data_IF_016618317184
#
_entry.id   IF_016618317184
#
_cell.length_a   1.000
_cell.length_b   1.000
_cell.length_c   1.000
_cell.angle_alpha   90.00
_cell.angle_beta   90.00
_cell.angle_gamma   90.00
#
_symmetry.space_group_name_H-M   'P 1'
#
loop_
_entity.id
_entity.type
_entity.pdbx_description
1 polymer ?
#
# COMPACT_ATOMS: atom_id res chain seq x y z
N UNK A 1 6.00 18.10 52.13
CA UNK A 1 5.32 18.56 50.89
C UNK A 1 4.63 17.56 50.13
N UNK A 2 5.02 16.30 50.49
CA UNK A 2 4.61 15.26 50.01
C UNK A 2 3.02 14.52 49.94
N UNK A 3 2.62 14.78 51.12
CA UNK A 3 0.68 14.81 50.90
C UNK A 3 0.08 15.93 49.94
N UNK A 4 0.76 17.40 49.68
CA UNK A 4 -0.07 17.86 48.54
C UNK A 4 0.13 17.52 47.61
N UNK A 5 1.49 16.90 47.05
CA UNK A 5 2.06 16.32 45.92
C UNK A 5 0.90 15.10 45.68
N UNK A 6 0.66 14.47 46.43
CA UNK A 6 -0.36 12.75 46.66
C UNK A 6 -1.73 13.18 46.30
N UNK A 7 -2.03 14.24 46.76
CA UNK A 7 -3.71 14.75 46.66
C UNK A 7 -3.75 15.02 45.23
N UNK A 8 -2.80 16.28 44.80
CA UNK A 8 -2.59 16.90 43.51
C UNK A 8 -2.77 15.30 42.35
N UNK A 9 -1.76 14.95 42.30
CA UNK A 9 -1.80 13.27 41.83
C UNK A 9 -3.13 12.51 41.56
N UNK A 10 -3.54 12.48 43.09
CA UNK A 10 -4.70 11.79 43.57
C UNK A 10 -5.87 12.59 42.57
N UNK A 11 -6.09 14.03 42.68
CA UNK A 11 -7.06 14.86 42.13
C UNK A 11 -7.05 14.88 40.48
N UNK A 12 -5.66 15.19 40.00
CA UNK A 12 -5.48 14.84 38.50
C UNK A 12 -5.93 13.43 38.05
N UNK A 13 -6.13 12.36 38.79
CA UNK A 13 -6.59 11.14 38.17
C UNK A 13 -8.19 11.16 38.61
N UNK A 14 -8.46 12.12 39.76
CA UNK A 14 -10.05 12.27 39.89
C UNK A 14 -11.19 12.94 38.57
N UNK A 15 -10.18 13.82 38.19
CA UNK A 15 -10.77 14.29 36.45
C UNK A 15 -11.06 13.71 35.85
N UNK A 16 -11.53 13.00 35.14
CA UNK A 16 -11.47 11.74 34.06
C UNK A 16 -11.85 13.05 32.55
N UNK A 17 -12.39 14.28 32.87
CA UNK A 17 -12.25 15.12 31.86
C UNK A 17 -11.13 15.40 31.51
N UNK A 18 -10.27 15.65 32.32
CA UNK A 18 -8.38 16.33 32.24
C UNK A 18 -7.89 15.26 31.76
N UNK A 19 -7.83 14.10 32.40
CA UNK A 19 -6.83 12.94 32.11
C UNK A 19 -7.39 13.01 30.45
N UNK A 20 -8.80 12.37 29.93
CA UNK A 20 -9.27 12.09 29.40
C UNK A 20 -8.68 13.16 27.87
N UNK A 21 -8.69 14.45 28.20
CA UNK A 21 -7.67 15.82 27.53
C UNK A 21 -6.27 15.21 27.20
N UNK A 22 -5.94 15.12 28.31
CA UNK A 22 -4.29 14.55 28.33
C UNK A 22 -3.76 13.72 27.37
N UNK A 23 -4.56 12.79 27.54
CA UNK A 23 -4.58 11.50 26.83
C UNK A 23 -4.88 11.99 25.27
N UNK A 24 -6.39 12.24 25.07
CA UNK A 24 -6.11 12.70 23.96
C UNK A 24 -4.76 13.55 23.09
N UNK A 25 -4.65 14.83 23.51
CA UNK A 25 -3.14 15.35 23.03
C UNK A 25 -2.35 14.67 23.05
N UNK A 26 -1.37 13.21 23.90
CA UNK A 26 -0.58 12.76 23.72
C UNK A 26 -0.88 11.79 22.68
N UNK A 27 -1.77 11.16 22.09
CA UNK A 27 -2.00 10.70 21.29
C UNK A 27 -2.29 11.45 19.78
N UNK A 28 -2.32 12.46 19.69
CA UNK A 28 -2.46 13.40 18.49
C UNK A 28 -0.45 13.32 18.48
N UNK A 29 0.27 13.78 19.64
CA UNK A 29 1.25 14.13 19.30
C UNK A 29 2.10 13.12 18.51
N UNK A 30 2.07 11.52 19.10
CA UNK A 30 2.32 10.36 18.69
C UNK A 30 1.85 10.24 17.12
N UNK A 31 0.58 10.78 16.85
CA UNK A 31 0.23 10.40 15.25
C UNK A 31 1.34 11.64 14.34
N UNK A 32 1.23 12.50 15.28
CA UNK A 32 2.10 13.96 14.66
C UNK A 32 3.45 13.35 14.28
N UNK A 33 3.93 13.08 15.18
CA UNK A 33 5.23 12.19 15.12
C UNK A 33 5.50 11.19 14.07
N UNK A 34 4.82 10.01 14.27
CA UNK A 34 4.37 8.99 13.19
C UNK A 34 4.25 9.66 11.95
N UNK A 35 3.31 10.59 11.30
CA UNK A 35 3.55 11.07 10.15
C UNK A 35 4.52 12.06 9.91
N UNK A 36 5.72 12.70 10.95
CA UNK A 36 6.89 12.72 10.29
C UNK A 36 7.93 12.29 10.22
N UNK A 37 7.94 10.29 10.84
CA UNK A 37 8.51 9.95 10.41
C UNK A 37 8.42 9.31 9.12
N UNK A 38 7.23 8.96 8.35
CA UNK A 38 6.62 8.64 7.23
C UNK A 38 7.14 10.12 6.37
N UNK A 39 7.50 10.75 6.44
CA UNK A 39 7.71 12.00 5.54
C UNK A 39 9.23 12.44 5.85
N UNK A 40 10.17 11.35 6.27
CA UNK A 40 11.73 11.23 6.21
C UNK A 40 12.16 11.88 6.97
N UNK A 41 11.59 12.16 8.13
CA UNK A 41 12.56 12.93 9.31
C UNK A 41 13.28 12.31 10.18
N UNK A 42 14.46 12.42 10.15
CA UNK A 42 16.18 11.49 10.60
C UNK A 42 16.22 11.90 12.29
N UNK A 43 15.61 12.20 13.01
CA UNK A 43 15.12 12.20 14.03
C UNK A 43 13.96 11.47 14.69
N UNK A 44 14.50 9.79 16.12
CA UNK A 44 15.72 10.09 16.47
C UNK A 44 16.73 9.15 15.24
N UNK A 45 18.28 9.40 15.85
CA UNK A 45 19.23 8.58 14.54
C UNK A 45 19.28 7.55 13.98
N UNK A 46 19.37 7.12 12.87
CA UNK A 46 19.01 6.42 12.10
C UNK A 46 19.76 5.20 12.13
N UNK A 47 21.12 5.66 12.74
CA UNK A 47 22.05 5.00 12.90
C UNK A 47 21.89 3.60 14.08
N UNK A 48 21.34 4.46 14.93
CA UNK A 48 20.79 3.37 16.36
C UNK A 48 19.73 2.87 15.96
N UNK A 49 18.24 3.62 15.71
CA UNK A 49 16.86 3.29 15.17
C UNK A 49 16.35 2.54 14.28
N UNK A 50 17.05 2.59 12.91
CA UNK A 50 17.03 2.20 11.90
C UNK A 50 17.35 0.62 11.79
N UNK A 51 16.96 0.08 10.68
CA UNK A 51 17.50 -1.29 10.44
C UNK A 51 17.64 -1.58 9.01
N UNK A 52 18.62 -2.38 8.54
CA UNK A 52 18.92 -2.94 7.65
C UNK A 52 18.02 -3.42 6.68
N UNK A 53 18.37 -4.22 5.48
CA UNK A 53 17.05 -5.49 4.95
C UNK A 53 17.09 -6.53 5.21
N UNK A 54 18.45 -6.92 6.21
CA UNK A 54 19.08 -8.24 7.18
C UNK A 54 17.69 -8.50 8.75
N UNK A 55 17.90 -7.08 9.05
CA UNK A 55 17.60 -6.88 10.06
C UNK A 55 16.12 -7.05 10.15
N UNK A 56 15.75 -6.10 9.44
CA UNK A 56 13.92 -6.04 9.16
C UNK A 56 13.65 -7.28 9.07
N UNK A 57 14.28 -8.19 7.86
CA UNK A 57 13.60 -9.98 7.33
C UNK A 57 13.64 -10.40 9.02
N UNK A 58 14.62 -10.54 9.40
CA UNK A 58 14.67 -11.08 10.75
C UNK A 58 13.80 -11.09 11.37
N UNK A 59 13.55 -9.82 12.12
CA UNK A 59 13.04 -9.32 12.96
C UNK A 59 11.16 -8.85 12.66
N UNK A 60 10.82 -9.30 11.16
CA UNK A 60 9.63 -9.69 10.56
C UNK A 60 9.42 -11.27 10.44
N UNK A 61 10.21 -11.81 10.30
CA UNK A 61 10.28 -13.89 9.96
C UNK A 61 9.84 -14.28 8.88
N UNK A 62 10.35 -12.69 7.57
CA UNK A 62 9.92 -13.20 6.54
C UNK A 62 11.60 -12.76 6.13
N UNK A 63 12.17 -14.03 6.37
CA UNK A 63 13.54 -14.16 5.45
C UNK A 63 14.01 -14.04 3.86
N UNK A 64 12.89 -14.41 2.99
CA UNK A 64 12.73 -14.44 1.73
C UNK A 64 11.57 -14.23 1.01
N UNK A 65 11.45 -13.90 -0.33
CA UNK A 65 10.48 -13.74 -0.83
C UNK A 65 9.97 -14.81 -1.20
N UNK A 66 8.45 -15.42 -1.56
CA UNK A 66 8.17 -16.94 -2.17
C UNK A 66 8.51 -16.95 -3.38
N UNK A 67 8.77 -18.25 -3.69
CA UNK A 67 9.17 -18.49 -5.07
C UNK A 67 10.35 -18.61 -5.35
N UNK A 68 11.52 -17.85 -4.90
CA UNK A 68 12.67 -17.12 -5.31
C UNK A 68 14.14 -17.29 -4.59
N UNK A 69 14.65 -18.45 -5.20
CA UNK A 69 16.11 -19.16 -4.53
C UNK A 69 16.98 -18.11 -4.40
N UNK A 70 17.48 -16.65 -5.03
CA UNK A 70 18.31 -16.25 -4.69
C UNK A 70 18.22 -15.04 -3.93
N UNK A 71 18.85 -14.53 -3.41
CA UNK A 71 18.75 -13.70 -2.62
C UNK A 71 18.73 -12.06 -2.83
N UNK A 72 17.71 -11.08 -2.56
CA UNK A 72 17.53 -9.77 -3.61
C UNK A 72 17.83 -9.09 -2.32
N UNK A 73 19.27 -8.66 -3.16
CA UNK A 73 19.78 -7.66 -2.55
C UNK A 73 19.51 -5.86 -3.05
N UNK A 74 18.26 -5.14 -2.22
CA UNK A 74 17.87 -3.59 -2.94
C UNK A 74 19.25 -2.82 -2.54
N UNK A 75 19.27 -1.66 -3.20
CA UNK A 75 19.80 -0.55 -3.07
C UNK A 75 19.92 0.10 -1.48
N UNK A 76 20.74 0.18 -0.80
CA UNK A 76 20.78 0.90 0.48
C UNK A 76 20.32 -0.12 1.47
N UNK A 77 20.73 -1.87 1.33
CA UNK A 77 20.19 -2.62 2.10
C UNK A 77 20.90 -2.94 3.54
N UNK A 78 22.95 -2.20 3.27
CA UNK A 78 23.19 -2.48 4.13
C UNK A 78 23.04 -0.63 4.92
N UNK A 79 22.51 0.13 4.74
CA UNK A 79 21.94 1.04 5.16
C UNK A 79 21.10 1.15 5.87
N UNK A 80 21.00 1.61 7.64
CA UNK A 80 19.93 1.42 8.56
C UNK A 80 18.71 2.71 8.24
N UNK A 81 17.64 2.15 7.77
CA UNK A 81 16.65 2.68 7.41
C UNK A 81 15.11 2.44 8.32
N UNK A 82 14.34 3.68 8.20
CA UNK A 82 13.12 3.50 9.15
C UNK A 82 12.24 4.27 8.08
N UNK A 83 10.55 4.50 8.85
CA UNK A 83 9.82 5.27 8.36
C UNK A 83 9.66 5.26 6.31
N UNK A 84 9.30 6.21 5.85
CA UNK A 84 9.19 6.13 4.78
C UNK A 84 10.18 5.80 3.67
N UNK A 85 11.42 5.78 3.73
CA UNK A 85 13.19 5.42 3.48
C UNK A 85 12.92 3.73 3.74
N UNK A 86 12.04 3.25 4.77
CA UNK A 86 12.25 1.70 5.12
C UNK A 86 11.12 1.38 4.27
N UNK A 87 10.14 2.12 3.95
CA UNK A 87 8.99 1.59 3.30
C UNK A 87 9.36 1.24 1.95
N UNK A 88 9.76 2.59 0.81
CA UNK A 88 10.17 2.41 -0.25
C UNK A 88 11.14 1.45 -0.52
N UNK A 89 12.25 1.54 0.61
CA UNK A 89 13.43 0.17 0.28
C UNK A 89 12.68 -1.71 0.09
N UNK A 90 11.58 -1.28 1.05
CA UNK A 90 10.48 -2.94 0.95
C UNK A 90 9.85 -2.62 -0.67
N UNK A 91 9.47 -1.56 -0.73
CA UNK A 91 8.58 -1.01 -2.41
C UNK A 91 9.62 -1.73 -3.63
N UNK A 92 11.17 -1.11 -3.14
CA UNK A 92 12.06 -1.76 -4.25
C UNK A 92 12.36 -2.95 -3.89
N UNK A 93 12.39 -3.53 -3.32
CA UNK A 93 13.17 -5.36 -2.73
C UNK A 93 12.23 -6.05 -3.67
N UNK A 94 10.71 -5.50 -3.61
CA UNK A 94 9.80 -6.29 -3.88
C UNK A 94 9.63 -6.27 -5.49
N UNK A 95 9.94 -5.36 -5.96
CA UNK A 95 10.34 -4.96 -7.69
C UNK A 95 11.09 -5.81 -8.14
N UNK A 96 12.39 -6.00 -7.52
CA UNK A 96 13.52 -6.73 -7.74
C UNK A 96 13.16 -8.21 -7.97
N UNK A 97 12.43 -8.30 -6.45
CA UNK A 97 11.83 -10.05 -6.30
C UNK A 97 11.11 -10.67 -7.83
N UNK A 98 10.17 -9.60 -7.89
CA UNK A 98 8.86 -9.95 -8.54
C UNK A 98 9.80 -9.89 -10.25
N UNK A 99 10.28 -9.41 -10.78
CA UNK A 99 11.45 -9.58 -11.98
C UNK A 99 12.59 -10.28 -12.08
N UNK A 100 12.69 -10.81 -11.20
CA UNK A 100 13.81 -12.08 -11.00
C UNK A 100 13.61 -13.48 -10.96
N UNK A 101 11.75 -13.47 -11.02
CA UNK A 101 11.51 -14.58 -11.61
C UNK A 101 11.22 -14.78 -13.12
N UNK A 102 11.12 -16.10 -13.54
CA UNK A 102 10.70 -16.46 -14.77
C UNK A 102 9.68 -16.73 -14.87
N UNK A 103 8.87 -16.90 -16.09
CA UNK A 103 7.51 -17.77 -15.88
C UNK A 103 7.81 -19.48 -16.22
N UNK A 104 7.07 -20.45 -14.73
CA UNK A 104 7.49 -21.33 -14.76
C UNK A 104 7.48 -22.57 -15.87
N UNK A 105 8.43 -23.62 -15.75
CA UNK A 105 8.32 -24.83 -16.93
C UNK A 105 7.12 -24.90 -16.87
N UNK A 106 6.25 -25.55 -18.05
CA UNK A 106 5.35 -26.15 -17.75
C UNK A 106 5.50 -27.61 -18.80
N UNK A 107 4.94 -28.71 -18.18
CA UNK A 107 4.96 -29.95 -18.74
C UNK A 107 4.23 -29.74 -19.86
N UNK A 108 4.55 -31.11 -21.28
CA UNK A 108 4.15 -31.05 -22.26
C UNK A 108 2.48 -31.42 -21.81
N UNK A 109 2.21 -32.40 -21.44
CA UNK A 109 0.61 -33.14 -20.86
C UNK A 109 0.19 -31.61 -20.06
N UNK A 110 0.19 -30.94 -19.50
CA UNK A 110 -0.58 -29.84 -19.23
C UNK A 110 -0.56 -29.15 -20.64
N UNK A 111 0.03 -28.97 -21.13
CA UNK A 111 0.21 -27.49 -22.52
C UNK A 111 -1.00 -28.32 -23.21
N UNK A 112 -0.46 -29.65 -23.55
CA UNK A 112 -1.45 -30.24 -24.47
C UNK A 112 -3.30 -30.86 -23.92
N UNK A 113 -3.59 -30.89 -22.49
CA UNK A 113 -4.71 -30.92 -22.05
C UNK A 113 -5.17 -29.39 -22.31
N UNK A 114 -4.75 -28.45 -21.90
CA UNK A 114 -5.23 -26.87 -22.21
C UNK A 114 -5.75 -26.65 -23.85
N UNK A 115 -4.40 -26.77 -24.66
CA UNK A 115 -4.82 -27.42 -26.08
C UNK A 115 -5.80 -27.62 -26.48
N UNK A 116 -6.15 -28.87 -26.05
CA UNK A 116 -7.07 -30.19 -26.31
C UNK A 116 -8.63 -29.75 -26.23
N UNK A 117 -8.43 -28.82 -24.85
CA UNK A 117 -9.47 -28.43 -24.26
C UNK A 117 -10.53 -27.18 -25.07
N UNK A 118 -9.67 -26.09 -25.51
CA UNK A 118 -9.91 -24.92 -26.55
C UNK A 118 -9.94 -25.31 -27.71
N UNK A 119 -9.23 -26.77 -28.47
CA UNK A 119 -9.96 -27.28 -29.72
C UNK A 119 -10.98 -27.14 -30.47
N UNK A 120 -11.89 -27.31 -29.53
CA UNK A 120 -13.86 -27.70 -29.93
C UNK A 120 -14.37 -26.03 -29.67
N UNK A 121 -13.91 -24.59 -29.54
CA UNK A 121 -14.37 -23.88 -29.54
C UNK A 121 -14.18 -22.88 -31.27
N UNK A 122 -14.04 -23.59 -32.00
CA UNK A 122 -13.95 -23.17 -34.23
C UNK A 122 -13.43 -22.04 -33.99
N UNK A 123 -11.98 -21.52 -33.84
CA UNK A 123 -11.05 -20.74 -33.85
C UNK A 123 -9.65 -20.99 -33.91
N UNK A 124 -9.15 -20.04 -34.89
CA UNK A 124 -7.41 -20.49 -35.65
C UNK A 124 -6.71 -20.29 -34.32
N UNK A 125 -7.48 -19.62 -33.26
CA UNK A 125 -6.50 -19.02 -31.75
C UNK A 125 -6.20 -20.12 -31.08
N UNK A 126 -6.57 -21.38 -31.27
CA UNK A 126 -6.40 -22.23 -29.92
C UNK A 126 -4.81 -21.99 -29.06
N UNK A 127 -4.31 -22.23 -29.97
CA UNK A 127 -2.73 -21.79 -29.37
C UNK A 127 -2.58 -20.51 -28.55
N UNK A 128 -2.93 -20.02 -28.97
CA UNK A 128 -2.65 -18.13 -28.14
C UNK A 128 -3.59 -18.45 -26.68
N UNK A 129 -5.16 -19.15 -26.68
CA UNK A 129 -5.77 -19.04 -25.84
C UNK A 129 -4.94 -19.95 -24.74
N UNK A 130 -4.62 -20.77 -25.71
CA UNK A 130 -4.12 -22.01 -24.19
C UNK A 130 -2.51 -21.40 -23.79
N UNK A 131 -1.97 -20.87 -24.13
CA UNK A 131 -0.61 -19.95 -23.61
C UNK A 131 -1.52 -18.91 -22.44
N UNK A 132 -2.32 -18.02 -22.93
CA UNK A 132 -2.93 -16.90 -22.21
C UNK A 132 -3.43 -17.67 -20.58
N UNK A 133 -4.08 -18.90 -20.73
CA UNK A 133 -4.55 -19.75 -19.75
C UNK A 133 -3.57 -20.16 -18.56
N UNK A 134 -2.13 -20.69 -19.43
CA UNK A 134 -1.04 -21.03 -18.76
C UNK A 134 -0.67 -19.82 -18.01
N UNK A 135 -0.19 -18.40 -18.66
CA UNK A 135 0.05 -17.25 -17.90
C UNK A 135 -0.97 -16.65 -17.04
N UNK A 136 -1.97 -16.69 -17.23
CA UNK A 136 -2.66 -16.30 -15.91
C UNK A 136 -2.93 -17.10 -15.04
N UNK A 137 -2.82 -18.76 -15.01
CA UNK A 137 -3.21 -19.44 -14.02
C UNK A 137 -1.50 -19.73 -13.28
N UNK A 138 -0.21 -19.35 -14.16
CA UNK A 138 1.23 -19.19 -13.37
C UNK A 138 0.70 -17.45 -12.61
N UNK A 139 0.62 -16.44 -13.44
CA UNK A 139 0.45 -15.55 -12.47
C UNK A 139 -0.27 -15.14 -10.86
N UNK A 140 -1.70 -16.13 -11.14
CA UNK A 140 -2.11 -16.26 -9.66
C UNK A 140 -1.43 -16.72 -8.86
N UNK A 141 -0.56 -17.79 -9.40
CA UNK A 141 0.11 -18.75 -8.36
C UNK A 141 1.09 -18.31 -7.92
N UNK A 142 2.40 -17.41 -9.26
CA UNK A 142 3.60 -17.00 -8.22
C UNK A 142 3.65 -15.32 -7.84
N UNK A 143 2.63 -14.67 -8.20
CA UNK A 143 2.65 -13.46 -7.83
C UNK A 143 1.80 -12.94 -6.37
N UNK A 144 0.79 -14.20 -6.08
CA UNK A 144 -0.34 -14.01 -4.74
C UNK A 144 0.57 -13.70 -3.85
N UNK A 145 1.29 -14.92 -3.67
CA UNK A 145 2.20 -14.93 -2.32
C UNK A 145 3.06 -13.89 -2.17
N UNK A 146 3.66 -13.35 -3.11
CA UNK A 146 4.84 -11.99 -3.08
C UNK A 146 3.97 -11.21 -2.75
N UNK A 147 2.74 -10.65 -3.94
CA UNK A 147 1.89 -9.79 -3.16
C UNK A 147 1.54 -9.45 -1.68
N UNK A 148 1.29 -10.64 -1.50
CA UNK A 148 0.92 -10.57 -0.01
C UNK A 148 1.86 -10.89 1.48
N UNK A 149 3.16 -11.03 0.70
CA UNK A 149 4.40 -11.05 1.64
C UNK A 149 4.78 -9.60 1.52
N UNK A 150 4.57 -8.44 0.51
CA UNK A 150 5.20 -6.68 0.54
C UNK A 150 3.79 -6.64 1.78
N UNK A 151 2.57 -6.55 1.43
CA UNK A 151 1.76 -6.20 2.26
C UNK A 151 1.97 -6.39 3.63
N UNK A 152 2.52 -7.51 4.33
CA UNK A 152 2.82 -8.10 5.54
C UNK A 152 4.17 -7.16 6.17
N UNK A 153 5.42 -6.98 5.10
CA UNK A 153 6.62 -6.62 5.04
C UNK A 153 6.76 -4.68 6.09
N UNK A 154 5.30 -4.48 4.93
CA UNK A 154 5.51 -2.86 4.85
C UNK A 154 4.37 -2.77 6.12
N UNK A 155 3.40 -3.71 6.37
CA UNK A 155 2.76 -3.15 7.34
C UNK A 155 3.83 -3.76 9.28
N UNK A 156 4.92 -4.58 8.86
CA UNK A 156 5.73 -4.51 10.15
C UNK A 156 6.78 -3.62 10.10
N UNK A 157 7.20 -2.83 8.83
CA UNK A 157 7.99 -1.22 8.71
C UNK A 157 6.98 -0.33 10.02
N UNK A 158 5.92 -0.43 8.98
CA UNK A 158 4.70 0.27 9.76
C UNK A 158 4.79 0.14 11.69
N UNK A 159 4.51 -0.89 11.53
CA UNK A 159 4.42 -1.56 13.07
C UNK A 159 5.78 -0.76 13.94
N UNK A 160 6.52 -1.15 13.57
CA UNK A 160 8.20 -0.26 13.93
C UNK A 160 7.79 0.89 14.10
N UNK A 161 7.71 1.68 13.67
CA UNK A 161 7.40 3.28 13.58
C UNK A 161 6.78 3.59 15.27
N UNK A 162 5.81 3.22 15.39
CA UNK A 162 5.59 3.79 17.26
C UNK A 162 6.67 4.14 17.90
N UNK A 163 7.86 3.02 18.22
CA UNK A 163 8.58 2.86 19.53
C UNK A 163 9.77 4.47 18.86
N UNK A 164 9.98 4.68 17.50
CA UNK A 164 10.64 5.82 17.08
C UNK A 164 9.68 7.21 17.61
N UNK A 165 8.36 7.12 17.25
CA UNK A 165 7.35 8.02 17.86
C UNK A 165 7.68 8.48 18.95
N UNK A 166 7.45 7.39 20.13
CA UNK A 166 7.34 7.24 21.28
C UNK A 166 8.81 7.95 22.00
N UNK A 167 9.97 7.41 21.03
CA UNK A 167 11.18 8.01 21.71
C UNK A 167 11.58 9.61 21.28
N UNK A 168 11.00 10.11 20.16
CA UNK A 168 10.96 11.27 19.55
C UNK A 168 9.36 12.27 20.45
N UNK A 169 8.53 11.60 21.25
CA UNK A 169 7.82 12.20 22.26
C UNK A 169 8.65 12.48 23.12
N UNK A 170 9.15 11.93 23.73
CA UNK A 170 10.06 12.25 25.30
C UNK A 170 11.51 13.32 25.34
N UNK A 171 11.67 12.98 23.80
CA UNK A 171 12.97 14.19 23.48
C UNK A 171 12.35 15.26 23.19
N UNK A 172 11.02 15.61 22.96
CA UNK A 172 10.57 16.96 22.76
C UNK A 172 9.38 17.78 23.77
N UNK A 173 9.05 16.89 24.10
CA UNK A 173 8.72 16.84 25.76
C UNK A 173 9.23 17.74 26.58
N UNK A 174 10.74 17.14 26.73
CA UNK A 174 11.78 17.69 27.08
C UNK A 174 12.14 18.90 27.38
N UNK A 175 11.80 19.51 26.09
CA UNK A 175 12.11 20.97 25.46
C UNK A 175 11.11 21.92 25.56
N UNK A 176 9.74 21.30 25.75
CA UNK A 176 8.36 22.12 26.28
C UNK A 176 7.73 21.44 27.53
N UNK A 177 7.77 21.71 29.20
CA UNK A 177 7.79 21.48 30.07
C UNK A 177 5.84 21.48 30.72
N UNK A 178 5.17 22.10 29.65
CA UNK A 178 4.08 22.17 30.16
C UNK A 178 2.80 20.75 29.51
N UNK A 179 3.20 19.85 29.31
CA UNK A 179 2.43 19.05 29.19
C UNK A 179 2.57 17.94 29.71
N UNK A 180 1.13 17.04 30.83
CA UNK A 180 1.22 16.15 31.83
C UNK A 180 1.90 14.50 31.80
N UNK A 181 2.92 14.41 32.08
CA UNK A 181 3.63 13.68 31.31
C UNK A 181 2.55 11.77 31.57
N UNK A 182 2.81 11.34 30.33
CA UNK A 182 2.16 10.31 30.10
C UNK A 182 2.73 9.19 30.32
N UNK A 183 3.97 9.27 30.19
CA UNK A 183 4.60 8.20 30.59
C UNK A 183 4.69 7.23 31.65
N UNK A 184 4.07 7.79 32.86
CA UNK A 184 3.64 6.94 34.06
C UNK A 184 2.83 5.84 33.82
N UNK A 185 2.09 6.51 32.61
CA UNK A 185 0.59 5.14 32.56
C UNK A 185 0.72 4.45 31.66
N UNK A 186 1.45 3.32 32.14
CA UNK A 186 2.31 1.99 31.18
C UNK A 186 0.68 1.47 30.55
N UNK A 187 -0.59 1.32 30.97
CA UNK A 187 -1.76 0.41 30.69
C UNK A 187 -2.01 1.25 29.49
N UNK A 188 -2.36 2.69 29.22
CA UNK A 188 -2.53 3.44 28.64
C UNK A 188 -1.70 3.62 27.15
N UNK A 189 -0.32 3.13 27.50
CA UNK A 189 0.73 3.19 26.41
C UNK A 189 0.72 2.03 25.92
N UNK A 190 0.12 1.00 26.46
CA UNK A 190 -0.27 -0.42 25.96
C UNK A 190 -1.54 -0.39 25.31
N UNK A 191 -2.39 0.32 25.82
CA UNK A 191 -3.59 0.14 24.53
C UNK A 191 -3.64 1.40 23.71
N UNK A 192 -2.51 2.23 23.81
CA UNK A 192 -2.19 2.62 22.56
C UNK A 192 -1.73 2.18 21.33
N UNK A 193 -0.61 1.20 21.97
CA UNK A 193 0.09 0.37 21.11
C UNK A 193 -0.51 -0.77 20.53
N UNK A 194 -1.35 -1.56 21.36
CA UNK A 194 -2.16 -2.30 20.56
C UNK A 194 -3.39 -1.81 19.50
N UNK A 195 -3.72 -0.48 19.99
CA UNK A 195 -5.04 0.16 19.03
C UNK A 195 -4.24 0.68 17.59
N UNK A 196 -2.96 1.06 17.48
CA UNK A 196 -2.05 1.21 16.38
C UNK A 196 -1.97 0.42 15.75
N UNK A 197 -1.52 -1.07 16.55
CA UNK A 197 -1.25 -2.31 16.16
C UNK A 197 -2.35 -3.10 14.87
N UNK A 198 -3.51 -2.65 15.78
CA UNK A 198 -4.78 -3.29 14.94
C UNK A 198 -4.85 -2.62 14.15
N UNK A 199 -4.94 -0.95 13.65
CA UNK A 199 -4.65 -0.67 13.00
C UNK A 199 -4.34 -0.51 11.45
N UNK A 200 -2.98 -0.71 11.71
CA UNK A 200 -1.98 -1.36 10.89
C UNK A 200 -2.30 -2.63 10.24
N UNK A 201 -2.60 -3.52 10.86
CA UNK A 201 -3.25 -4.76 10.44
C UNK A 201 -4.28 -4.86 9.95
N UNK A 202 -4.95 -4.05 9.98
CA UNK A 202 -6.54 -3.58 9.26
C UNK A 202 -5.90 -3.40 8.20
N UNK A 203 -5.39 -2.32 7.74
CA UNK A 203 -4.53 -1.49 6.79
C UNK A 203 -3.66 -2.79 5.56
N UNK A 204 -3.36 -3.79 6.54
CA UNK A 204 -2.81 -4.25 5.57
C UNK A 204 -3.67 -6.14 4.78
N UNK A 205 -4.85 -5.96 6.10
CA UNK A 205 -5.49 -6.87 5.29
C UNK A 205 -6.43 -6.51 4.34
N UNK A 206 -6.88 -4.85 4.02
CA UNK A 206 -7.24 -4.11 2.60
C UNK A 206 -6.62 -4.20 1.99
N UNK A 207 -5.23 -3.92 2.01
CA UNK A 207 -3.99 -3.73 0.79
C UNK A 207 -4.09 -5.06 0.31
N UNK A 208 -3.78 -5.92 1.35
CA UNK A 208 -4.01 -7.40 0.57
C UNK A 208 -5.40 -7.67 -0.54
N UNK A 209 -6.56 -7.49 -0.13
CA UNK A 209 -8.12 -7.24 -0.49
C UNK A 209 -7.73 -6.59 -2.10
N UNK A 210 -7.18 -5.37 -1.93
CA UNK A 210 -7.02 -4.27 -2.96
C UNK A 210 -5.92 -5.22 -4.04
N UNK A 211 -4.72 -5.64 -3.92
CA UNK A 211 -3.45 -6.31 -4.58
C UNK A 211 -3.94 -7.59 -5.41
N UNK A 212 -5.33 -8.33 -4.41
CA UNK A 212 -5.79 -9.51 -4.89
C UNK A 212 -6.54 -8.88 -6.40
N UNK A 213 -7.53 -8.09 -6.13
CA UNK A 213 -8.40 -7.46 -7.38
C UNK A 213 -7.85 -7.08 -8.46
N UNK A 214 -6.56 -6.19 -8.20
CA UNK A 214 -5.71 -6.41 -9.21
C UNK A 214 -5.01 -7.51 -9.93
N UNK A 215 -4.71 -8.01 -9.33
CA UNK A 215 -4.02 -9.27 -9.62
C UNK A 215 -5.51 -9.88 -10.70
N UNK A 216 -6.48 -10.62 -9.75
CA UNK A 216 -7.70 -11.05 -10.50
C UNK A 216 -8.17 -10.30 -12.24
N UNK A 217 -8.27 -9.15 -11.85
CA UNK A 217 -8.42 -8.06 -12.69
C UNK A 217 -7.30 -8.24 -14.19
N UNK A 218 -6.30 -8.28 -14.07
CA UNK A 218 -4.72 -8.42 -14.81
C UNK A 218 -5.33 -9.68 -15.42
N UNK A 219 -5.41 -11.04 -14.92
CA UNK A 219 -5.08 -12.25 -15.15
C UNK A 219 -6.87 -12.86 -15.43
N UNK A 220 -7.70 -11.84 -15.84
CA UNK A 220 -9.51 -11.77 -15.89
C UNK A 220 -8.97 -12.48 -17.93
N UNK A 221 -10.05 -13.76 -17.92
CA UNK A 221 -10.16 -13.67 -19.13
C UNK A 221 -10.55 -12.37 -20.42
N UNK A 222 -11.09 -11.82 -20.30
CA UNK A 222 -11.77 -10.26 -20.87
C UNK A 222 -10.43 -9.12 -21.01
N UNK A 223 -9.31 -9.59 -20.01
CA UNK A 223 -8.21 -8.57 -20.06
C UNK A 223 -7.30 -9.14 -20.79
N UNK A 224 -7.28 -7.67 -22.02
CA UNK A 224 -6.74 -7.34 -23.23
C UNK A 224 -5.24 -7.31 -23.29
N UNK A 225 -4.48 -7.00 -22.33
CA UNK A 225 -2.79 -7.69 -21.61
C UNK A 225 -2.44 -8.58 -22.76
N UNK A 226 -3.41 -9.68 -22.80
CA UNK A 226 -2.81 -10.93 -23.80
C UNK A 226 -3.12 -11.10 -25.43
N UNK A 227 -3.54 -9.66 -25.46
CA UNK A 227 -4.36 -9.46 -27.08
C UNK A 227 -4.42 -8.18 -27.48
N UNK A 228 -3.29 -6.93 -27.22
CA UNK A 228 -2.91 -6.00 -27.23
C UNK A 228 -1.79 -6.69 -28.54
N UNK A 229 -1.88 -5.48 -29.23
CA UNK A 229 -1.14 -6.35 -30.61
C UNK A 229 0.32 -5.18 -31.13
N UNK A 230 1.64 -6.12 -30.59
CA UNK A 230 2.86 -6.18 -30.49
C UNK A 230 3.19 -7.14 -31.36
N UNK A 231 2.46 -7.92 -31.97
CA UNK A 231 2.73 -9.40 -32.80
C UNK A 231 2.90 -9.11 -34.34
N UNK A 232 2.72 -7.80 -34.98
CA UNK A 232 2.73 -7.35 -36.30
C UNK A 232 3.87 -5.97 -36.54
N UNK A 233 5.07 -6.62 -36.26
CA UNK A 233 6.40 -5.64 -36.07
C UNK A 233 7.78 -6.26 -36.56
N UNK A 234 7.70 -7.30 -37.56
CA UNK A 234 8.44 -8.26 -38.09
C UNK A 234 9.55 -7.26 -38.89
N UNK A 235 10.82 -7.58 -38.56
CA UNK A 235 12.23 -7.14 -39.08
C UNK A 235 12.97 -6.05 -39.26
N UNK A 236 13.70 -4.89 -38.34
CA UNK A 236 14.18 -4.18 -38.85
C UNK A 236 14.18 -2.67 -37.49
N UNK A 237 14.13 -2.99 -36.52
CA UNK A 237 14.31 -1.94 -35.22
C UNK A 237 14.78 -2.16 -33.86
N UNK A 238 16.22 -2.91 -34.07
CA UNK A 238 16.99 -3.01 -32.97
C UNK A 238 17.51 -1.44 -32.68
N UNK A 239 16.53 -0.27 -32.19
CA UNK A 239 17.06 1.04 -31.96
C UNK A 239 15.67 1.29 -31.41
N UNK A 240 15.79 2.60 -30.63
CA UNK A 240 14.13 3.52 -30.29
C UNK A 240 12.96 3.30 -29.54
N UNK A 241 13.08 1.72 -29.59
CA UNK A 241 11.78 1.46 -28.29
C UNK A 241 12.06 2.35 -26.53
N UNK A 242 12.81 2.74 -26.54
CA UNK A 242 13.39 2.83 -25.03
C UNK A 242 12.66 4.58 -24.28
N UNK A 243 11.97 5.28 -25.45
CA UNK A 243 12.39 6.49 -25.41
C UNK A 243 10.86 7.33 -25.34
N UNK A 244 9.71 6.66 -25.50
CA UNK A 244 8.56 7.43 -25.38
C UNK A 244 7.20 6.72 -25.05
N UNK A 245 7.47 5.80 -23.51
CA UNK A 245 6.04 6.43 -22.51
C UNK A 245 6.35 6.34 -21.15
N UNK A 246 5.79 7.54 -20.33
CA UNK A 246 5.53 8.22 -19.34
C UNK A 246 7.31 8.67 -18.46
N UNK A 247 7.00 10.13 -18.81
CA UNK A 247 7.18 11.19 -17.87
C UNK A 247 6.40 10.73 -17.07
N UNK A 248 6.43 9.70 -16.08
CA UNK A 248 6.48 10.31 -14.36
C UNK A 248 7.60 9.78 -14.07
N UNK A 249 7.90 10.93 -12.65
CA UNK A 249 8.89 11.09 -12.13
C UNK A 249 9.06 9.72 -11.27
N UNK A 250 9.71 8.49 -12.25
CA UNK A 250 9.99 7.46 -11.09
C UNK A 250 10.92 7.57 -10.29
N UNK A 251 10.70 7.31 -9.35
CA UNK A 251 11.45 7.20 -8.12
C UNK A 251 12.78 6.78 -8.29
N UNK A 252 13.69 7.72 -8.14
CA UNK A 252 14.87 7.84 -8.58
C UNK A 252 15.70 7.34 -7.25
N UNK A 253 16.05 5.67 -7.41
CA UNK A 253 16.53 4.67 -6.64
C UNK A 253 18.55 5.67 -6.76
N UNK A 254 18.43 6.51 -5.91
CA UNK A 254 19.65 6.83 -5.38
C UNK A 254 20.56 5.76 -4.47
N UNK A 255 21.25 5.15 -5.12
CA UNK A 255 21.88 4.11 -4.32
C UNK A 255 23.14 5.16 -3.53
N UNK A 256 23.36 5.13 -2.30
CA UNK A 256 23.90 5.58 -1.44
C UNK A 256 25.04 5.19 -0.69
N UNK A 257 25.50 3.48 -1.21
CA UNK A 257 26.11 2.67 -0.79
C UNK A 257 27.07 2.66 -1.93
N UNK A 258 28.95 3.50 -0.28
CA UNK A 258 29.84 3.89 -1.24
C UNK A 258 30.43 2.69 -2.02
N UNK A 259 30.27 2.84 -3.24
CA UNK A 259 31.00 1.51 -4.58
C UNK A 259 32.15 2.59 -5.00
N UNK A 260 33.21 2.67 -4.57
CA UNK A 260 34.31 3.86 -4.74
C UNK A 260 34.83 3.54 -5.95
N UNK A 261 34.19 5.00 -6.61
CA UNK A 261 35.37 5.28 -7.81
C UNK A 261 35.27 6.58 -7.78
N UNK A 262 36.35 7.20 -7.87
CA UNK A 262 36.89 8.31 -8.25
C UNK A 262 36.55 8.89 -9.56
N UNK A 263 35.27 9.74 -10.07
CA UNK A 263 35.82 11.06 -11.06
C UNK A 263 35.55 11.89 -10.65
N UNK A 264 36.21 13.56 -10.40
CA UNK A 264 35.60 14.72 -10.51
C UNK A 264 35.23 15.09 -11.82
N UNK A 265 34.01 15.58 -11.02
CA UNK A 265 32.81 16.05 -12.29
C UNK A 265 31.59 16.91 -11.98
N UNK A 266 32.53 18.56 -11.55
CA UNK A 266 32.10 19.63 -11.95
C UNK A 266 30.72 20.38 -11.10
N UNK A 267 30.67 20.51 -9.96
CA UNK A 267 29.79 21.54 -9.24
C UNK A 267 29.21 22.34 -9.93
N UNK A 268 27.89 22.97 -9.59
CA UNK A 268 27.01 24.11 -10.62
C UNK A 268 26.99 24.74 -9.16
N UNK A 269 27.93 25.93 -9.55
CA UNK A 269 27.41 27.16 -8.59
C UNK A 269 26.62 28.15 -9.59
N UNK A 270 25.44 28.70 -9.50
CA UNK A 270 24.79 29.49 -9.67
C UNK A 270 25.43 30.83 -9.72
N UNK A 271 25.45 31.89 -10.81
CA UNK A 271 26.12 33.27 -10.55
C UNK A 271 25.03 34.44 -9.99
N UNK A 272 25.94 34.90 -9.09
CA UNK A 272 25.39 35.93 -8.08
C UNK A 272 26.29 37.45 -8.76
N UNK A 273 25.26 37.95 -9.41
CA UNK A 273 25.56 39.52 -9.23
C UNK A 273 24.54 40.32 -10.05
N UNK A 274 24.46 41.64 -9.60
CA UNK A 274 24.18 42.43 -9.06
C UNK A 274 23.50 43.66 -9.05
N UNK A 275 22.54 44.15 -8.68
CA UNK A 275 22.24 45.54 -8.25
C UNK A 275 21.59 46.74 -9.81
N UNK A 276 20.87 47.24 -9.72
CA UNK A 276 20.98 48.74 -9.57
C UNK A 276 19.43 49.27 -9.07
N UNK A 277 19.01 50.17 -8.33
CA UNK A 277 18.03 51.45 -7.53
C UNK A 277 16.62 51.20 -8.20
N UNK A 278 15.57 52.03 -7.52
CA UNK A 278 14.59 52.75 -7.52
C UNK A 278 14.33 53.98 -7.59
N UNK A 279 12.80 54.00 -6.92
CA UNK A 279 11.68 54.33 -7.61
C UNK A 279 11.32 55.64 -8.67
N UNK A 280 10.13 56.17 -7.98
CA UNK A 280 8.73 56.44 -7.69
C UNK A 280 7.69 57.07 -8.72
N UNK A 281 6.59 56.51 -8.63
CA UNK A 281 5.15 57.94 -8.67
C UNK A 281 4.04 56.83 -8.56
N UNK A 282 3.22 57.28 -7.48
CA UNK A 282 1.87 57.84 -7.46
C UNK A 282 0.67 57.09 -8.13
N UNK A 283 -0.29 56.92 -7.53
CA UNK A 283 -2.11 56.36 -7.23
C UNK A 283 -2.92 56.19 -7.98
N UNK A 284 -3.64 56.06 -7.06
CA UNK A 284 -5.12 55.99 -8.04
C UNK A 284 -6.29 54.80 -8.50
N UNK A 285 -6.96 54.11 -7.71
CA UNK A 285 -8.71 54.18 -7.87
C UNK A 285 -9.15 53.20 -8.98
N UNK A 286 -9.77 52.38 -8.50
CA UNK A 286 -11.38 51.79 -8.70
C UNK A 286 -11.92 50.99 -10.63
N UNK A 287 -12.13 50.43 -10.27
CA UNK A 287 -13.86 49.95 -10.50
C UNK A 287 -13.68 49.17 -12.55
N UNK A 288 -14.49 47.64 -12.51
CA UNK A 288 -15.70 47.49 -13.50
C UNK A 288 -14.95 46.92 -14.82
N UNK A 289 -15.38 45.58 -14.86
CA UNK A 289 -15.79 44.60 -16.12
C UNK A 289 -14.97 44.87 -17.29
N UNK A 290 -14.98 43.58 -17.64
CA UNK A 290 -15.22 42.77 -18.50
C UNK A 290 -14.53 41.34 -19.04
N UNK A 291 -15.50 40.16 -19.65
CA UNK A 291 -15.09 39.42 -19.97
C UNK A 291 -14.37 39.11 -21.50
N UNK A 292 -14.41 38.00 -22.10
CA UNK A 292 -14.54 37.72 -23.50
C UNK A 292 -12.80 37.06 -24.12
N UNK A 293 -12.27 35.73 -24.28
CA UNK A 293 -13.12 34.25 -25.13
C UNK A 293 -12.45 33.49 -25.01
N UNK A 294 -12.77 31.99 -24.79
CA UNK A 294 -12.50 31.22 -25.95
C UNK A 294 -13.18 29.86 -26.12
N UNK A 295 -14.86 29.60 -25.76
CA UNK A 295 -15.47 28.28 -26.48
C UNK A 295 -14.91 27.12 -26.24
N UNK A 296 -16.23 25.87 -25.43
CA UNK A 296 -16.47 24.67 -25.63
C UNK A 296 -17.15 24.29 -26.09
N UNK A 297 -17.48 23.62 -27.06
CA UNK A 297 -19.42 23.16 -27.75
C UNK A 297 -19.62 21.64 -26.92
N UNK A 298 -20.31 21.64 -26.19
CA UNK A 298 -21.36 20.87 -25.69
C UNK A 298 -22.92 20.93 -26.23
N UNK A 299 -23.46 20.53 -27.04
CA UNK A 299 -25.06 20.31 -26.93
C UNK A 299 -25.37 19.45 -27.54
N UNK A 300 -27.07 18.93 -27.68
CA UNK A 300 -27.64 18.62 -26.18
C UNK A 300 -28.60 17.47 -26.08
N UNK A 301 -29.28 17.10 -25.21
CA UNK A 301 -30.02 16.32 -24.93
C UNK A 301 -31.39 16.78 -24.91
N UNK A 302 -32.89 16.89 -25.44
CA UNK A 302 -34.31 16.77 -24.54
C UNK A 302 -35.06 16.06 -24.80
N UNK A 303 -35.90 15.70 -23.78
CA UNK A 303 -37.32 14.78 -23.00
C UNK A 303 -38.39 15.00 -23.89
N UNK A 304 -38.76 13.74 -23.73
CA UNK A 304 -40.82 13.48 -24.01
C UNK A 304 -41.23 14.75 -24.20
N UNK A 305 -42.51 14.90 -24.70
CA UNK A 305 -43.77 14.14 -23.58
C UNK A 305 -44.91 13.79 -24.55
N UNK A 306 -46.13 13.04 -23.71
CA UNK A 306 -46.75 12.31 -24.24
C UNK A 306 -48.31 13.09 -24.93
N UNK A 307 -49.10 11.99 -25.52
CA UNK A 307 -50.32 11.49 -25.87
C UNK A 307 -51.44 12.43 -26.93
N UNK A 308 -52.11 11.53 -27.90
CA UNK A 308 -53.31 11.41 -28.25
C UNK A 308 -54.08 12.18 -29.59
N UNK A 309 -54.30 10.77 -30.01
CA UNK A 309 -55.53 11.04 -30.82
C UNK A 309 -55.17 11.19 -32.41
N UNK A 310 -55.45 10.04 -33.23
CA UNK A 310 -55.06 9.88 -35.02
C UNK A 310 -55.80 8.91 -35.55
N UNK A 311 -55.93 8.05 -35.19
CA UNK A 311 -57.52 7.36 -36.41
C UNK A 311 -56.81 6.33 -37.74
N UNK A 312 -57.38 5.34 -37.69
CA UNK A 312 -57.41 4.33 -38.87
C UNK A 312 -56.50 3.44 -39.96
N UNK A 313 -56.02 2.75 -40.18
CA UNK A 313 -56.51 1.63 -40.21
C UNK A 313 -55.75 0.17 -41.07
N UNK A 314 -56.73 -0.96 -39.98
CA UNK A 314 -56.79 -2.37 -40.83
C UNK A 314 -55.59 -2.82 -40.55
N UNK A 315 -55.97 -4.19 -40.23
CA UNK A 315 -55.53 -6.23 -39.60
C UNK A 315 -55.35 -6.77 -41.09
N UNK A 316 -54.49 -7.59 -40.07
CA UNK A 316 -55.06 -8.88 -40.55
C UNK A 316 -53.67 -10.30 -39.55
N UNK A 317 -54.53 -10.19 -38.82
CA UNK A 317 -53.66 -11.52 -37.92
C UNK A 317 -54.27 -13.25 -38.63
N UNK A 318 -53.27 -14.03 -38.12
CA UNK A 318 -53.14 -14.48 -37.26
C UNK A 318 -52.69 -16.07 -36.78
N UNK A 319 -52.40 -16.69 -35.65
CA UNK A 319 -51.35 -18.05 -35.87
C UNK A 319 -51.84 -18.92 -35.96
N UNK A 320 -50.50 -20.24 -36.23
CA UNK A 320 -50.81 -20.84 -35.03
C UNK A 320 -49.72 -22.15 -35.66
N UNK A 321 -49.23 -22.94 -35.14
CA UNK A 321 -48.81 -24.33 -35.09
C UNK A 321 -47.68 -24.57 -35.62
N UNK A 322 -46.84 -25.81 -35.34
CA UNK A 322 -46.15 -26.90 -35.97
C UNK A 322 -44.96 -27.28 -36.25
N UNK A 323 -44.03 -28.28 -35.22
CA UNK A 323 -43.21 -29.12 -35.26
C UNK A 323 -41.58 -28.69 -34.67
N UNK A 324 -41.70 -30.08 -34.27
CA UNK A 324 -40.57 -30.36 -33.60
C UNK A 324 -39.51 -30.72 -34.21
N UNK A 325 -37.65 -30.08 -34.50
CA UNK A 325 -36.93 -30.83 -35.02
C UNK A 325 -35.79 -31.34 -34.13
N UNK A 326 -35.55 -32.45 -34.60
CA UNK A 326 -34.34 -33.46 -33.61
C UNK A 326 -33.60 -34.11 -34.65
N UNK A 327 -32.20 -33.61 -33.59
CA UNK A 327 -31.16 -33.55 -34.43
C UNK A 327 -31.20 -35.06 -35.66
N UNK A 328 -29.93 -34.67 -36.65
CA UNK A 328 -29.39 -36.15 -37.39
C UNK A 328 -27.60 -35.35 -37.41
N UNK A 329 -26.75 -36.32 -37.03
CA UNK A 329 -25.35 -35.87 -37.60
C UNK A 329 -25.06 -37.52 -38.84
N UNK A 330 -24.44 -37.10 -39.84
CA UNK A 330 -23.63 -38.17 -40.74
C UNK A 330 -22.50 -38.35 -40.90
N UNK A 331 -21.67 -39.31 -40.68
CA UNK A 331 -20.76 -39.67 -40.94
C UNK A 331 -20.69 -40.81 -42.25
N UNK A 332 -20.05 -40.35 -43.24
CA UNK A 332 -19.60 -41.16 -43.93
C UNK A 332 -18.31 -40.80 -45.09
N UNK A 333 -16.84 -41.41 -44.97
CA UNK A 333 -16.40 -42.72 -45.64
C UNK A 333 -16.27 -42.78 -47.15
N UNK A 334 -15.15 -42.55 -47.20
CA UNK A 334 -14.69 -43.09 -48.33
C UNK A 334 -15.11 -43.51 -49.84
N UNK A 335 -15.18 -42.21 -51.10
CA UNK A 335 -14.88 -42.97 -52.10
C UNK A 335 -13.31 -42.38 -52.94
N UNK A 336 -13.02 -43.13 -53.44
CA UNK A 336 -11.56 -42.82 -54.17
C UNK A 336 -11.50 -43.02 -55.79
N UNK A 337 -10.89 -41.62 -56.51
CA UNK A 337 -10.85 -41.44 -57.64
C UNK A 337 -9.69 -40.93 -57.98
N UNK A 338 -8.62 -41.63 -59.01
CA UNK A 338 -7.64 -40.83 -59.10
C UNK A 338 -8.01 -39.74 -60.85
N UNK A 339 -6.87 -38.97 -61.17
CA UNK A 339 -5.56 -38.78 -61.72
C UNK A 339 -5.25 -37.29 -61.75
N UNK A 340 -4.30 -37.12 -61.60
CA UNK A 340 -3.62 -36.01 -62.69
C UNK A 340 -2.12 -35.56 -61.67
N UNK A 341 -1.02 -36.25 -62.38
CA UNK A 341 0.13 -35.39 -61.76
C UNK A 341 0.28 -33.83 -62.28
N UNK A 342 1.18 -33.39 -61.54
CA UNK A 342 2.78 -32.67 -62.54
C UNK A 342 3.82 -32.44 -60.59
N UNK A 343 4.76 -33.08 -61.67
CA UNK A 343 6.26 -33.02 -60.65
C UNK A 343 6.66 -31.85 -60.98
N UNK A 344 7.45 -30.79 -60.46
CA UNK A 344 8.76 -30.33 -60.99
C UNK A 344 9.52 -29.99 -59.72
N UNK A 345 10.34 -30.51 -59.58
CA UNK A 345 11.90 -30.71 -58.85
C UNK A 345 12.26 -29.10 -58.87
N UNK A 346 12.63 -28.07 -58.09
CA UNK A 346 13.48 -28.87 -56.60
C UNK A 346 14.33 -27.22 -55.77
N UNK A 347 14.42 -27.38 -54.94
CA UNK A 347 14.90 -26.21 -54.21
C UNK A 347 15.60 -26.90 -52.56
N UNK A 348 16.29 -27.10 -52.26
CA UNK A 348 16.46 -27.59 -51.01
C UNK A 348 17.44 -26.86 -50.23
N UNK A 349 17.24 -26.46 -49.06
CA UNK A 349 17.94 -25.91 -47.89
C UNK A 349 18.35 -24.58 -47.86
N UNK A 350 17.15 -23.85 -47.43
CA UNK A 350 17.87 -22.98 -46.11
C UNK A 350 16.54 -22.53 -45.26
N UNK A 351 16.80 -21.82 -43.93
CA UNK A 351 16.09 -21.81 -42.92
C UNK A 351 14.57 -22.24 -43.01
N UNK A 352 14.11 -23.09 -41.72
CA UNK A 352 13.71 -23.03 -40.69
C UNK A 352 13.82 -24.18 -39.64
N UNK A 353 14.29 -24.36 -38.54
CA UNK A 353 13.85 -25.26 -37.52
C UNK A 353 12.53 -24.73 -36.71
N UNK A 354 11.73 -25.86 -37.55
CA UNK A 354 10.57 -25.49 -37.23
C UNK A 354 9.74 -25.78 -35.72
N UNK A 355 9.94 -25.12 -34.97
CA UNK A 355 9.70 -25.35 -33.42
C UNK A 355 8.61 -25.71 -32.74
N UNK A 356 8.59 -26.77 -32.49
CA UNK A 356 7.23 -27.40 -31.88
C UNK A 356 6.46 -26.68 -31.18
N UNK A 357 4.68 -27.02 -31.62
CA UNK A 357 3.54 -26.33 -31.26
C UNK A 357 3.93 -26.19 -29.86
N UNK A 358 4.42 -27.03 -28.81
CA UNK A 358 4.81 -26.91 -27.43
C UNK A 358 6.03 -25.90 -27.25
N UNK A 359 7.28 -25.58 -27.94
CA UNK A 359 8.08 -24.80 -27.63
C UNK A 359 7.13 -23.27 -28.13
N UNK A 360 6.51 -23.30 -28.72
CA UNK A 360 5.77 -21.52 -28.95
C UNK A 360 4.78 -21.34 -27.76
N UNK A 361 3.50 -22.50 -27.57
CA UNK A 361 2.93 -22.02 -26.71
C UNK A 361 4.08 -21.62 -25.26
N UNK A 362 4.87 -22.36 -25.00
CA UNK A 362 5.90 -22.15 -23.70
C UNK A 362 6.43 -20.36 -23.78
N UNK A 363 6.77 -19.96 -25.26
CA UNK A 363 6.90 -18.98 -25.46
C UNK A 363 6.45 -17.87 -25.35
N UNK A 364 5.06 -17.97 -25.75
CA UNK A 364 4.05 -17.00 -25.91
C UNK A 364 3.42 -16.67 -24.24
N UNK A 365 3.52 -18.26 -23.56
CA UNK A 365 3.03 -18.09 -22.17
C UNK A 365 3.92 -16.75 -21.52
N UNK A 366 5.31 -17.81 -21.34
CA UNK A 366 6.21 -16.38 -20.93
C UNK A 366 5.95 -15.28 -21.19
N UNK A 367 6.06 -14.72 -22.65
CA UNK A 367 5.46 -12.88 -22.68
C UNK A 367 4.58 -12.68 -22.17
N UNK A 368 3.37 -13.26 -22.01
CA UNK A 368 1.70 -12.93 -21.42
C UNK A 368 2.39 -12.71 -19.94
N UNK A 369 3.03 -13.70 -19.55
CA UNK A 369 2.83 -13.94 -17.73
C UNK A 369 4.35 -12.39 -17.44
N UNK A 370 5.17 -12.41 -18.71
CA UNK A 370 5.76 -11.29 -18.48
C UNK A 370 5.19 -9.92 -18.25
N UNK A 371 4.08 -9.61 -19.61
CA UNK A 371 3.49 -8.39 -20.12
C UNK A 371 2.09 -8.65 -18.28
N UNK A 372 1.47 -9.23 -17.77
CA UNK A 372 0.85 -9.28 -16.47
C UNK A 372 1.77 -8.93 -15.54
N UNK A 373 3.36 -9.51 -15.21
CA UNK A 373 3.55 -8.75 -14.29
C UNK A 373 3.89 -7.32 -14.43
N UNK A 374 4.51 -7.14 -15.57
CA UNK A 374 4.82 -5.12 -15.54
C UNK A 374 3.64 -4.84 -15.45
N UNK A 375 2.31 -4.86 -16.08
CA UNK A 375 1.03 -4.20 -15.59
C UNK A 375 0.49 -3.84 -14.01
N UNK A 376 0.92 -5.34 -12.99
CA UNK A 376 0.94 -5.21 -12.05
C UNK A 376 1.11 -4.91 -11.51
N UNK A 377 2.72 -4.84 -11.17
CA UNK A 377 3.85 -4.51 -10.33
C UNK A 377 4.62 -3.12 -11.06
N UNK A 378 4.53 -2.44 -11.81
CA UNK A 378 4.98 -0.71 -12.00
C UNK A 378 3.55 -0.37 -12.41
N UNK A 379 2.52 -0.56 -12.33
CA UNK A 379 1.09 0.62 -12.50
C UNK A 379 0.20 0.25 -11.58
N UNK A 380 -0.32 -0.90 -11.13
CA UNK A 380 -1.07 -1.04 -10.06
C UNK A 380 -1.08 -1.22 -8.35
N UNK A 381 0.08 -2.02 -8.44
CA UNK A 381 0.76 -2.48 -6.91
C UNK A 381 1.38 -1.59 -6.24
N UNK A 382 2.11 -0.67 -6.77
CA UNK A 382 2.66 0.59 -6.05
C UNK A 382 1.60 1.41 -5.64
N UNK A 383 1.28 1.98 -7.10
CA UNK A 383 0.16 3.15 -6.21
C UNK A 383 -0.88 2.35 -5.31
N UNK A 384 -1.58 1.54 -5.54
CA UNK A 384 -2.06 0.45 -4.65
C UNK A 384 -1.83 0.71 -3.06
N UNK A 385 -0.49 -0.18 -2.85
CA UNK A 385 0.04 -0.06 -1.30
C UNK A 385 0.54 1.38 -1.18
N UNK A 386 0.69 2.92 -1.50
CA UNK A 386 1.63 3.76 -1.60
C UNK A 386 0.10 3.82 -1.02
N UNK A 387 -1.16 4.28 -1.80
CA UNK A 387 -2.45 5.30 -1.34
C UNK A 387 -3.49 4.35 -0.07
N UNK A 388 -3.06 2.77 0.18
CA UNK A 388 -3.83 1.87 0.67
C UNK A 388 -3.06 2.05 2.42
N UNK A 389 -1.83 2.18 2.34
CA UNK A 389 -0.72 2.39 3.42
C UNK A 389 -0.81 3.91 4.10
N UNK A 390 -0.09 4.20 3.18
CA UNK A 390 0.29 6.25 3.57
C UNK A 390 -0.99 6.94 3.64
N UNK A 391 -1.57 7.09 2.85
CA UNK A 391 -2.51 7.82 3.45
C UNK A 391 -3.85 7.49 4.70
N UNK A 392 -4.35 6.49 4.33
CA UNK A 392 -4.80 6.40 5.86
C UNK A 392 -3.64 6.64 7.26
N UNK A 393 -2.44 6.33 7.16
CA UNK A 393 -1.44 6.72 8.14
C UNK A 393 -1.79 8.03 8.55
N UNK A 394 -1.42 8.84 7.30
CA UNK A 394 -1.49 10.19 7.45
C UNK A 394 -2.73 10.98 7.73
N UNK A 395 -4.32 10.40 7.83
CA UNK A 395 -5.60 11.43 7.18
C UNK A 395 -6.30 10.56 7.97
N UNK A 396 -6.25 9.16 8.85
CA UNK A 396 -7.50 8.31 9.65
C UNK A 396 -6.93 7.63 10.74
N UNK A 397 -5.45 7.73 10.98
CA UNK A 397 -4.95 7.67 12.01
C UNK A 397 -4.97 7.95 13.51
N UNK A 398 -5.42 9.36 13.31
CA UNK A 398 -5.64 9.99 14.97
C UNK A 398 -7.36 9.69 14.91
N UNK A 399 -8.01 9.76 13.99
CA UNK A 399 -9.47 8.93 14.03
C UNK A 399 -9.62 7.52 14.80
N UNK A 400 -9.18 6.96 13.84
CA UNK A 400 -8.91 5.77 14.53
C UNK A 400 -8.59 5.19 15.77
N UNK A 401 -7.34 5.34 16.12
CA UNK A 401 -6.99 5.66 17.65
C UNK A 401 -7.89 6.35 18.60
N UNK A 402 -8.81 7.32 17.89
CA UNK A 402 -9.57 7.82 18.93
C UNK A 402 -10.81 7.49 19.54
N UNK A 403 -11.35 6.60 18.24
CA UNK A 403 -12.63 5.71 18.04
C UNK A 403 -12.17 4.81 19.35
N UNK A 404 -11.07 4.19 19.11
CA UNK A 404 -10.91 2.64 19.96
C UNK A 404 -10.83 3.08 21.38
N UNK A 405 -9.70 4.12 21.64
CA UNK A 405 -9.19 4.81 23.21
C UNK A 405 -10.76 5.69 23.68
N UNK A 406 -10.90 6.29 23.11
CA UNK A 406 -11.92 7.33 23.76
C UNK A 406 -13.26 7.37 23.66
N UNK A 407 -13.68 6.46 22.82
CA UNK A 407 -14.68 6.61 22.58
C UNK A 407 -15.62 5.01 23.80
N UNK A 408 -15.21 4.85 24.19
CA UNK A 408 -15.58 3.78 25.59
C UNK A 408 -16.01 4.70 26.84
N UNK A 409 -16.75 3.78 27.76
CA UNK A 409 -17.20 4.79 28.81
C UNK A 409 -16.28 4.97 29.93
N UNK A 410 -16.48 5.52 30.66
CA UNK A 410 -15.67 6.47 31.84
C UNK A 410 -14.55 5.04 32.66
N UNK A 411 -15.47 4.45 33.06
CA UNK A 411 -14.74 3.03 33.82
C UNK A 411 -13.75 2.24 32.88
N UNK A 412 -14.06 1.76 31.84
CA UNK A 412 -13.50 1.37 30.63
C UNK A 412 -11.99 2.03 30.56
N UNK A 413 -12.38 3.35 30.61
CA UNK A 413 -11.14 4.99 30.32
C UNK A 413 -10.24 4.47 31.35
N UNK A 414 -10.70 4.40 32.47
CA UNK A 414 -10.05 4.66 33.48
C UNK A 414 -9.17 3.03 34.06
N UNK A 415 -9.85 2.29 33.67
CA UNK A 415 -9.16 0.52 33.69
C UNK A 415 -7.53 1.47 32.95
N UNK A 416 -7.43 1.88 31.80
CA UNK A 416 -6.09 2.28 31.11
C UNK A 416 -4.76 2.83 32.10
N UNK A 417 -5.08 3.65 32.53
CA UNK A 417 -4.76 4.75 33.75
C UNK A 417 -4.45 4.23 35.07
N UNK A 418 -5.14 2.92 36.20
CA UNK A 418 -4.90 2.72 36.87
C UNK A 418 -4.40 0.81 37.09
N UNK A 419 -3.27 0.81 37.41
CA UNK A 419 -2.60 -0.35 37.93
C UNK A 419 -3.60 -0.90 38.41
N UNK A 420 -3.77 -2.32 38.26
CA UNK A 420 -4.50 -3.36 39.37
C UNK A 420 -4.15 -3.24 40.89
N UNK A 421 -4.53 -2.61 42.14
CA UNK A 421 -4.11 -2.64 43.21
C UNK A 421 -2.99 -1.03 43.70
N UNK A 422 -3.32 -0.37 42.61
CA UNK A 422 -2.65 0.76 42.68
C UNK A 422 -2.85 2.07 43.80
N UNK A 423 -4.29 1.93 43.28
CA UNK A 423 -5.09 2.73 44.08
C UNK A 423 -4.95 2.05 45.80
N UNK A 424 -5.32 1.13 45.74
CA UNK A 424 -5.48 0.59 47.49
C UNK A 424 -3.61 0.65 48.03
N UNK A 425 -2.87 0.49 47.41
CA UNK A 425 -1.35 1.05 47.67
C UNK A 425 -1.53 2.41 48.69
N UNK A 426 -1.55 3.41 47.06
CA UNK A 426 -1.91 4.79 47.58
C UNK A 426 -2.63 5.53 48.67
N UNK A 427 -3.98 4.85 48.65
CA UNK A 427 -4.83 4.83 49.61
C UNK A 427 -4.37 4.44 50.95
N UNK A 428 -3.76 3.52 51.04
CA UNK A 428 -3.03 2.65 52.41
C UNK A 428 -2.01 3.64 52.57
N UNK A 429 -0.95 4.16 52.00
CA UNK A 429 0.11 5.13 51.72
C UNK A 429 -0.55 6.30 52.45
N UNK A 430 -1.75 6.69 51.72
CA UNK A 430 -2.28 8.27 52.88
C UNK A 430 -2.61 7.97 53.88
N UNK A 431 -3.34 6.76 54.35
CA UNK A 431 -3.88 6.74 55.88
C UNK A 431 -3.13 6.16 56.80
N UNK A 432 -1.30 5.55 56.18
CA UNK A 432 -0.68 5.27 57.30
C UNK A 432 -0.13 6.91 57.63
N UNK A 433 0.29 8.21 56.39
CA UNK A 433 0.22 9.73 56.40
C UNK A 433 0.00 10.39 57.57
N UNK A 434 -1.53 10.23 57.11
CA UNK A 434 -2.76 11.01 58.26
C UNK A 434 -2.67 10.33 59.56
N UNK A 435 -2.33 8.88 59.71
CA UNK A 435 -2.28 8.58 60.97
C UNK A 435 -0.56 8.96 61.83
N UNK A 436 0.56 9.25 61.06
CA UNK A 436 1.63 9.41 61.60
C UNK A 436 1.66 11.65 62.12
N UNK A 437 0.64 11.78 61.00
CA UNK A 437 0.40 13.83 60.86
C UNK A 437 -0.79 13.50 62.49
N UNK A 438 -1.25 12.72 62.73
CA UNK A 438 -2.44 13.05 63.97
C UNK A 438 -1.30 12.26 65.07
N UNK A 439 -0.77 11.60 64.96
CA UNK A 439 0.07 11.52 66.50
C UNK A 439 1.01 12.90 66.61
N UNK A 440 1.89 13.42 65.48
CA UNK A 440 2.84 14.54 65.62
C UNK A 440 1.62 15.73 66.13
N UNK A 441 0.66 15.65 65.64
CA UNK A 441 -0.18 16.92 66.42
C UNK A 441 -0.79 17.13 67.47
N UNK A 442 -0.97 15.61 67.84
CA UNK A 442 -1.18 15.05 69.67
C UNK A 442 -0.21 15.41 70.30
N UNK A 443 1.34 14.81 70.43
CA UNK A 443 2.48 15.44 70.68
C UNK A 443 2.98 16.82 70.72
N UNK A 444 2.62 17.51 69.27
CA UNK A 444 2.81 18.97 69.16
C UNK A 444 1.90 19.72 70.85
N UNK A 445 0.83 18.90 70.80
CA UNK A 445 -0.06 19.23 71.52
C UNK A 445 -0.20 19.65 73.02
N UNK A 446 0.40 17.94 73.56
CA UNK A 446 0.79 17.71 74.75
C UNK A 446 2.54 18.47 75.06
N UNK A 447 3.32 18.46 73.90
CA UNK A 447 4.82 19.54 74.53
C UNK A 447 3.55 21.10 74.62
N UNK A 448 3.20 21.96 73.58
CA UNK A 448 2.38 22.80 74.03
C UNK A 448 1.88 23.15 75.43
N UNK A 449 1.00 22.30 76.02
CA UNK A 449 0.42 21.88 77.28
C UNK A 449 1.32 21.99 78.38
N UNK A 450 2.50 21.45 78.65
CA UNK A 450 3.70 21.04 79.19
C UNK A 450 4.62 22.23 79.37
N UNK A 451 4.28 23.12 78.11
CA UNK A 451 5.13 24.52 77.90
C UNK A 451 4.55 25.74 78.35
N UNK A 452 3.17 25.62 78.69
CA UNK A 452 2.15 26.79 79.99
C UNK A 452 2.27 26.16 80.98
N UNK A 453 2.78 24.85 81.08
CA UNK A 453 2.65 24.64 82.95
C UNK A 453 3.56 24.74 83.50
N UNK A 454 4.79 24.82 82.83
CA UNK A 454 5.73 25.63 83.00
C UNK A 454 6.03 26.91 82.89
#
# INVERSE_FOLDING_TARGET
MDVSRLDSKLQATSDVSQLRRSAMLHAASICTHLRALLDGAADPAPEVWGKTTEEEQMHSGINSWPGISVPVKPPNSSLKLYGGAAFERVMHEFRCATYSMECPQVSREKVANILLAHAGRGGSSGMTEAAAEIARAAARSWLAPLTETACDRLAFVLQSLFDLAMERSRTDDSRYQNVENMDGYVGFLAALRCSYYKFVKDLSKQCKQIVRHHLDSVTSPYSHICYESDFLGGVGTVANTLHRFNQFSGVASFDLSESGSLEEGQENLPPRDQQQMTPPAKANEREILKESQLTVPETPSPDLPADMHGGKKKDNGNMNDGGARKRHARMAAYANRSHHNNVTVGGDDLVSRSGSSYSSICSISAQYFAKMREVLIERNVPSALNSGFLTPCRERLFLALGFELFAVNDEKFMDMFVSPGAIDCIQNERQSLLKRQKILLSCLSEFKNISRTL
#
